data_IF_533140122152
#
_entry.id   IF_533140122152
#
_cell.length_a   1.000
_cell.length_b   1.000
_cell.length_c   1.000
_cell.angle_alpha   90.00
_cell.angle_beta   90.00
_cell.angle_gamma   90.00
#
_symmetry.space_group_name_H-M   'P 1'
#
loop_
_entity.id
_entity.type
_entity.pdbx_description
1 polymer ?
#
# COMPACT_ATOMS: atom_id res chain seq x y z
N UNK A 1 5.12 -15.57 -3.72
CA UNK A 1 5.02 -15.40 -2.21
C UNK A 1 5.66 -16.16 -1.54
N UNK A 2 7.29 -15.68 -0.82
CA UNK A 2 7.71 -15.92 0.26
C UNK A 2 7.58 -15.40 1.34
N UNK A 3 6.49 -16.50 2.35
CA UNK A 3 6.22 -15.83 3.65
C UNK A 3 7.51 -15.70 4.42
N UNK A 4 7.62 -14.15 4.94
CA UNK A 4 8.46 -13.75 5.93
C UNK A 4 7.70 -14.01 7.14
N UNK A 5 8.48 -14.39 8.39
CA UNK A 5 7.87 -14.86 9.77
C UNK A 5 8.41 -13.64 11.09
N UNK A 6 7.43 -13.01 11.48
CA UNK A 6 7.62 -12.19 12.78
C UNK A 6 8.41 -12.69 13.63
N UNK A 7 9.41 -12.24 14.87
CA UNK A 7 9.53 -12.84 16.29
C UNK A 7 8.48 -13.95 16.78
N UNK A 8 7.08 -13.71 16.74
CA UNK A 8 6.09 -14.48 16.80
C UNK A 8 5.38 -16.04 16.12
N UNK A 9 6.22 -15.88 14.94
CA UNK A 9 5.81 -17.02 13.66
C UNK A 9 4.58 -16.82 13.38
N UNK A 10 4.29 -15.27 13.06
CA UNK A 10 3.41 -15.42 12.09
C UNK A 10 3.49 -14.50 10.43
N UNK A 11 2.92 -15.51 9.56
CA UNK A 11 2.90 -14.35 8.27
C UNK A 11 2.78 -13.35 8.35
N UNK A 12 3.92 -12.44 7.50
CA UNK A 12 3.69 -11.51 6.99
C UNK A 12 4.25 -11.27 5.81
N UNK A 13 3.29 -10.62 4.98
CA UNK A 13 3.63 -10.44 3.13
C UNK A 13 4.84 -8.63 3.06
N UNK A 14 5.68 -9.54 3.18
CA UNK A 14 6.68 -7.85 3.06
C UNK A 14 6.09 -6.47 2.40
N UNK A 15 6.98 -5.56 2.32
CA UNK A 15 7.12 -4.56 1.03
C UNK A 15 6.26 -3.22 1.91
N UNK A 16 6.68 -1.92 1.90
CA UNK A 16 6.24 -0.54 2.25
C UNK A 16 5.68 0.13 1.05
N UNK A 17 6.24 -0.15 -0.04
CA UNK A 17 5.94 0.60 -1.05
C UNK A 17 5.05 0.54 -2.03
N UNK A 18 4.06 1.03 -2.99
CA UNK A 18 3.06 0.55 -3.76
C UNK A 18 2.55 1.47 -4.53
N UNK A 19 2.26 1.60 -5.76
CA UNK A 19 1.23 2.01 -6.82
C UNK A 19 0.32 0.79 -7.65
N UNK A 20 -1.37 1.79 -7.81
CA UNK A 20 -1.94 0.07 -8.29
C UNK A 20 -3.76 0.97 -8.31
N UNK A 21 -4.42 -0.06 -8.66
CA UNK A 21 -5.77 0.39 -8.71
C UNK A 21 -6.48 0.18 -7.91
N UNK A 22 -7.77 0.71 -7.49
CA UNK A 22 -8.31 0.28 -6.45
C UNK A 22 -10.04 -0.44 -6.99
N UNK A 23 -9.85 -1.82 -6.49
CA UNK A 23 -10.42 -2.96 -6.42
C UNK A 23 -11.99 -3.16 -5.81
N UNK A 24 -11.56 -2.74 -4.68
CA UNK A 24 -12.60 -2.56 -3.78
C UNK A 24 -12.72 -1.19 -2.68
N UNK A 25 -13.67 -1.05 -2.39
CA UNK A 25 -13.90 -0.14 -1.05
C UNK A 25 -14.19 -0.49 0.23
N UNK A 26 -14.17 -0.23 1.16
CA UNK A 26 -14.37 -0.54 2.59
C UNK A 26 -15.89 0.55 3.07
N UNK A 27 -17.30 0.03 3.75
CA UNK A 27 -18.54 1.01 3.83
C UNK A 27 -17.95 2.56 4.01
N UNK A 28 -16.78 2.31 4.93
CA UNK A 28 -16.23 3.89 5.07
C UNK A 28 -15.44 5.02 4.89
N UNK A 29 -15.37 4.28 3.15
CA UNK A 29 -14.51 5.06 2.64
C UNK A 29 -15.35 6.24 1.92
N UNK A 30 -14.19 7.40 1.32
CA UNK A 30 -15.24 8.40 0.60
C UNK A 30 -14.45 9.13 -0.07
N UNK A 31 -13.56 8.91 -0.22
CA UNK A 31 -12.14 9.68 -1.08
C UNK A 31 -11.62 8.48 -2.51
N UNK A 32 -11.89 7.85 -1.97
CA UNK A 32 -11.69 6.71 -3.38
C UNK A 32 -12.46 5.55 -3.81
N UNK A 33 -12.83 5.42 -5.10
CA UNK A 33 -13.55 4.60 -5.51
C UNK A 33 -12.93 3.76 -6.74
N UNK A 34 -13.80 2.42 -7.02
CA UNK A 34 -13.13 1.45 -7.67
C UNK A 34 -12.75 2.12 -8.86
N UNK A 35 -11.32 1.94 -9.51
CA UNK A 35 -10.56 2.07 -10.64
C UNK A 35 -9.98 3.49 -11.04
N UNK A 36 -9.64 3.64 -9.47
CA UNK A 36 -8.56 4.89 -8.90
C UNK A 36 -7.48 4.33 -8.97
N UNK A 37 -6.38 4.94 -9.55
CA UNK A 37 -5.31 4.78 -9.48
C UNK A 37 -4.66 5.48 -8.70
N UNK A 38 -3.59 5.18 -7.62
CA UNK A 38 -3.10 5.05 -6.27
C UNK A 38 -1.66 4.80 -6.21
N UNK A 39 -0.85 5.77 -5.35
CA UNK A 39 -0.25 5.59 -4.59
C UNK A 39 0.09 5.39 -2.77
N UNK A 40 0.92 4.44 -2.26
CA UNK A 40 0.94 4.34 -1.22
C UNK A 40 2.06 5.51 -0.41
N UNK A 41 1.81 6.09 0.62
CA UNK A 41 2.17 6.56 1.63
C UNK A 41 2.82 5.63 2.89
N UNK A 42 3.30 5.10 3.55
CA UNK A 42 3.34 4.70 4.19
C UNK A 42 4.05 5.54 5.51
N UNK A 43 3.10 5.88 6.57
CA UNK A 43 4.09 6.89 7.69
C UNK A 43 4.41 6.46 8.46
N UNK A 44 4.84 5.16 8.85
CA UNK A 44 5.63 4.83 9.75
C UNK A 44 5.66 3.14 10.13
N UNK A 45 6.28 2.41 9.55
CA UNK A 45 6.32 1.03 9.22
C UNK A 45 7.10 0.18 10.41
N UNK A 46 7.44 1.35 10.93
CA UNK A 46 8.70 0.09 12.04
C UNK A 46 7.99 0.14 13.47
N UNK A 47 6.98 1.37 13.56
CA UNK A 47 6.19 1.42 14.71
C UNK A 47 5.07 0.25 14.77
N UNK A 48 4.56 -0.02 14.24
CA UNK A 48 3.68 -0.79 14.04
C UNK A 48 3.03 -1.75 12.75
N UNK A 49 4.06 -2.79 12.38
CA UNK A 49 4.06 -3.45 11.01
C UNK A 49 3.23 -4.00 10.65
N UNK A 50 2.12 -3.47 9.52
CA UNK A 50 1.01 -4.00 9.74
C UNK A 50 1.12 -5.73 8.93
N UNK A 51 0.54 -6.69 9.18
CA UNK A 51 0.54 -7.90 8.64
C UNK A 51 0.39 -7.54 6.98
N UNK A 52 -0.19 -6.80 6.61
CA UNK A 52 -0.80 -6.87 4.98
C UNK A 52 0.70 -5.96 4.16
N UNK A 53 1.59 -6.18 3.75
CA UNK A 53 2.85 -5.28 3.29
C UNK A 53 2.44 -5.73 1.82
N UNK A 54 2.96 -4.44 0.78
CA UNK A 54 2.63 -4.98 -0.79
C UNK A 54 3.29 -5.56 -1.17
N UNK A 55 4.17 -6.74 -1.28
CA UNK A 55 4.66 -7.21 -2.61
C UNK A 55 3.87 -8.92 -2.31
N UNK A 56 2.30 -8.34 -3.37
CA UNK A 56 1.95 -9.54 -2.97
C UNK A 56 0.64 -8.46 -4.16
N UNK A 57 -0.02 -9.08 -5.13
CA UNK A 57 -1.06 -8.76 -5.63
C UNK A 57 -2.09 -7.99 -5.23
N UNK A 58 -2.50 -8.39 -4.15
CA UNK A 58 -3.37 -7.29 -3.53
C UNK A 58 -3.17 -7.27 -1.71
N UNK A 59 -3.30 -5.92 -2.10
CA UNK A 59 -2.62 -5.35 -0.23
C UNK A 59 -4.19 -4.68 0.48
N UNK A 60 -4.29 -4.36 1.26
CA UNK A 60 -5.15 -3.83 1.85
C UNK A 60 -4.60 -2.52 3.33
N UNK A 61 -5.20 -1.26 2.55
CA UNK A 61 -4.65 0.03 3.48
C UNK A 61 -5.76 0.43 3.54
N UNK A 62 -5.47 1.69 5.13
CA UNK A 62 -6.31 2.79 5.12
C UNK A 62 -6.40 3.84 4.50
N UNK A 63 -7.90 4.45 3.88
CA UNK A 63 -7.57 5.59 2.52
C UNK A 63 -6.88 6.38 2.92
N UNK A 64 -6.61 7.09 4.41
CA UNK A 64 -5.43 8.31 4.93
C UNK A 64 -4.03 8.09 4.06
N UNK A 65 -3.98 6.58 3.69
CA UNK A 65 -2.28 6.45 3.55
C UNK A 65 -2.05 6.33 2.10
N UNK A 66 -2.93 6.58 1.24
CA UNK A 66 -3.20 6.90 0.08
C UNK A 66 -3.24 8.25 -0.84
N UNK A 67 -2.19 8.59 -1.60
CA UNK A 67 -2.53 9.32 -2.98
C UNK A 67 -3.02 8.71 -4.15
N UNK A 68 -3.83 10.16 -4.72
CA UNK A 68 -3.78 9.76 -5.91
C UNK A 68 -2.40 9.70 -6.53
N UNK A 69 -2.35 8.88 -7.78
CA UNK A 69 -1.30 8.85 -8.88
C UNK A 69 -1.30 10.15 -9.68
N UNK A 70 -0.32 10.33 -10.01
CA UNK A 70 0.09 11.65 -11.16
C UNK A 70 -0.50 10.93 -12.44
N UNK A 71 -1.13 11.34 -13.10
CA UNK A 71 -1.78 10.71 -14.81
C UNK A 71 -0.27 10.86 -15.83
N UNK A 72 0.76 11.55 -15.33
CA UNK A 72 1.70 11.45 -16.15
C UNK A 72 2.47 10.00 -15.32
N UNK A 73 2.62 9.40 -14.12
CA UNK A 73 3.55 8.98 -13.75
C UNK A 73 2.86 7.38 -14.26
N UNK A 74 3.90 6.14 -14.63
CA UNK A 74 4.06 4.83 -14.42
C UNK A 74 4.11 4.59 -13.13
N UNK A 75 3.47 3.27 -13.41
CA UNK A 75 3.46 2.56 -11.64
C UNK A 75 4.09 2.64 -10.93
N UNK A 76 5.70 1.77 -12.29
CA UNK A 76 6.84 2.12 -11.21
C UNK A 76 7.57 3.06 -10.62
N UNK A 77 7.30 4.18 -11.49
CA UNK A 77 7.64 5.52 -10.91
C UNK A 77 7.02 5.82 -9.34
N UNK A 78 5.34 5.97 -9.73
CA UNK A 78 4.65 5.83 -8.50
C UNK A 78 5.04 5.41 -7.34
N UNK A 79 5.17 4.20 -7.33
CA UNK A 79 5.90 3.40 -6.52
C UNK A 79 7.33 3.69 -5.41
N UNK A 80 7.87 4.34 -6.62
CA UNK A 80 9.19 5.08 -6.31
C UNK A 80 9.49 5.77 -5.76
N UNK A 81 8.24 6.36 -5.47
CA UNK A 81 8.42 7.70 -4.28
C UNK A 81 8.63 7.24 -3.19
N UNK A 82 10.13 7.51 -2.68
CA UNK A 82 10.62 6.98 -1.11
C UNK A 82 10.12 8.69 -0.82
N UNK A 83 9.47 8.93 0.67
CA UNK A 83 9.00 9.47 1.51
C UNK A 83 10.17 10.58 1.72
N UNK A 84 9.98 11.93 1.26
CA UNK A 84 10.77 13.29 1.08
C UNK A 84 10.01 13.64 1.80
N UNK A 85 10.37 13.79 3.29
CA UNK A 85 10.82 14.85 4.34
C UNK A 85 8.98 15.17 5.02
#
# INVERSE_FOLDING_TARGET
>A
IVPGYDVAGVVIVPGYDVAGVVVRVGSKVKKLKIGDEYHHVNEKPVHHPKQFGTLAEFTAVEEKLLGAKPMSWSFAEAASISLGN
#
